data_IF_717696893798
#
_entry.id   IF_717696893798
#
_cell.length_a   1.000
_cell.length_b   1.000
_cell.length_c   1.000
_cell.angle_alpha   90.00
_cell.angle_beta   90.00
_cell.angle_gamma   90.00
#
_symmetry.space_group_name_H-M   'P 1'
#
loop_
_entity.id
_entity.type
_entity.pdbx_description
1 polymer ?
#
# COMPACT_ATOMS: atom_id res chain seq x y z
N UNK A 1 16.68 -10.54 0.11
CA UNK A 1 15.73 -9.35 0.03
C UNK A 1 15.67 -9.56 -1.29
N UNK A 2 16.34 -10.23 -2.39
CA UNK A 2 15.55 -10.18 -4.00
C UNK A 2 14.57 -10.87 -3.83
N UNK A 3 14.12 -11.99 -3.29
CA UNK A 3 12.64 -12.95 -3.61
C UNK A 3 11.69 -12.04 -3.05
N UNK A 4 11.64 -11.58 -1.83
CA UNK A 4 10.89 -10.97 -1.18
C UNK A 4 10.53 -9.58 -1.87
N UNK A 5 11.61 -8.82 -2.54
CA UNK A 5 11.34 -7.61 -3.46
C UNK A 5 10.66 -8.24 -4.81
N UNK A 6 11.20 -9.00 -5.36
CA UNK A 6 10.14 -9.86 -6.29
C UNK A 6 8.82 -10.14 -6.09
N UNK A 7 8.44 -10.66 -4.91
CA UNK A 7 7.20 -11.16 -4.28
C UNK A 7 6.17 -9.82 -3.87
N UNK A 8 6.96 -8.72 -3.43
CA UNK A 8 5.69 -6.99 -3.29
C UNK A 8 5.36 -6.60 -4.98
N UNK A 9 6.74 -6.86 -5.60
CA UNK A 9 6.94 -5.82 -6.71
C UNK A 9 5.36 -7.06 -7.60
N UNK A 10 5.47 -8.28 -7.77
CA UNK A 10 4.90 -9.32 -8.66
C UNK A 10 3.29 -9.07 -8.10
N UNK A 11 3.11 -8.93 -6.21
CA UNK A 11 1.83 -8.44 -5.79
C UNK A 11 1.10 -7.18 -6.02
N UNK A 12 1.86 -6.27 -5.98
CA UNK A 12 1.67 -5.05 -6.91
C UNK A 12 1.18 -4.78 -8.36
N UNK A 13 1.88 -5.49 -9.15
CA UNK A 13 1.45 -5.83 -10.61
C UNK A 13 0.20 -6.63 -10.58
N UNK A 14 0.18 -7.86 -10.13
CA UNK A 14 -1.52 -8.59 -10.09
C UNK A 14 -2.74 -7.53 -9.41
N UNK A 15 -2.32 -6.48 -8.55
CA UNK A 15 -3.16 -6.24 -7.83
C UNK A 15 -3.57 -4.95 -8.99
N UNK A 16 -2.88 -4.30 -9.59
CA UNK A 16 -2.71 -3.42 -10.90
C UNK A 16 -3.23 -3.88 -11.85
N UNK A 17 -3.19 -5.10 -12.65
CA UNK A 17 -4.07 -5.74 -13.24
C UNK A 17 -5.24 -6.10 -13.13
N UNK A 18 -5.46 -6.66 -11.67
CA UNK A 18 -7.19 -6.59 -11.41
C UNK A 18 -7.81 -5.28 -11.50
N UNK A 19 -7.13 -3.88 -11.03
CA UNK A 19 -7.88 -2.64 -10.81
C UNK A 19 -8.24 -2.63 -12.48
N UNK A 20 -7.43 -2.71 -13.59
CA UNK A 20 -7.33 -2.14 -14.76
C UNK A 20 -8.97 -3.02 -15.23
N UNK A 21 -8.88 -4.43 -15.14
CA UNK A 21 -9.68 -5.23 -15.43
C UNK A 21 -11.12 -5.08 -14.91
N UNK A 22 -11.29 -4.78 -13.26
CA UNK A 22 -12.32 -4.33 -12.63
C UNK A 22 -12.91 -3.01 -13.30
N UNK A 23 -12.04 -2.36 -13.64
CA UNK A 23 -12.63 -0.46 -14.38
C UNK A 23 -12.95 -1.22 -15.18
N UNK A 24 -13.05 -1.83 -16.52
CA UNK A 24 -13.29 -2.14 -17.67
C UNK A 24 -14.59 -3.15 -17.52
N UNK A 25 -14.83 -3.85 -16.66
CA UNK A 25 -16.18 -4.45 -16.41
C UNK A 25 -17.26 -3.77 -15.48
N UNK A 26 -16.88 -2.84 -14.43
CA UNK A 26 -17.76 -2.12 -13.71
C UNK A 26 -17.74 -0.69 -13.79
N UNK A 27 -18.70 -0.27 -13.49
CA UNK A 27 -18.41 1.34 -12.95
C UNK A 27 -17.81 1.79 -11.49
N UNK A 28 -16.95 2.53 -11.24
CA UNK A 28 -16.44 1.87 -10.02
C UNK A 28 -17.25 3.08 -9.17
N UNK A 29 -18.19 3.91 -9.31
CA UNK A 29 -18.83 4.30 -8.77
C UNK A 29 -20.42 3.90 -8.13
N UNK A 30 -20.81 2.89 -9.52
CA UNK A 30 -21.87 1.60 -8.90
C UNK A 30 -21.13 0.64 -8.10
N UNK A 31 -19.98 0.49 -8.07
CA UNK A 31 -19.32 -0.99 -7.35
C UNK A 31 -18.86 0.01 -5.81
N UNK A 32 -18.94 0.88 -5.37
CA UNK A 32 -18.67 1.77 -4.72
C UNK A 32 -20.14 1.29 -3.85
N UNK A 33 -20.76 2.14 -4.55
CA UNK A 33 -22.10 2.48 -3.66
C UNK A 33 -22.80 0.96 -3.22
N UNK A 34 -22.67 0.07 -4.05
CA UNK A 34 -22.93 -1.14 -3.81
C UNK A 34 -22.25 -1.52 -2.29
N UNK A 35 -20.61 -1.38 -2.34
CA UNK A 35 -20.09 -1.95 -1.09
C UNK A 35 -20.65 -1.10 0.22
N UNK A 36 -20.89 0.23 -0.41
CA UNK A 36 -21.63 1.44 0.92
C UNK A 36 -22.81 0.40 1.74
N UNK A 37 -23.76 0.26 0.78
CA UNK A 37 -24.77 -0.82 1.00
C UNK A 37 -24.61 -2.05 1.78
N UNK A 38 -23.39 -2.40 1.72
CA UNK A 38 -22.97 -4.25 1.67
C UNK A 38 -22.63 -4.09 3.71
N UNK A 39 -23.24 -4.33 4.66
CA UNK A 39 -22.31 -3.95 5.93
C UNK A 39 -20.73 -4.70 6.15
N UNK A 40 -20.79 -6.11 5.31
CA UNK A 40 -19.20 -6.06 4.86
C UNK A 40 -18.20 -5.62 4.02
N UNK A 41 -19.10 -4.74 3.09
CA UNK A 41 -18.35 -3.74 1.95
C UNK A 41 -18.03 -2.46 2.85
N UNK A 42 -18.79 -2.16 3.51
CA UNK A 42 -18.40 -1.25 4.76
C UNK A 42 -16.55 -1.63 5.82
N UNK A 43 -16.98 -2.56 6.01
CA UNK A 43 -15.84 -2.99 6.86
C UNK A 43 -14.53 -3.36 5.86
N UNK A 44 -14.86 -4.04 4.94
CA UNK A 44 -13.88 -3.86 3.92
C UNK A 44 -12.94 -2.79 3.34
N UNK A 45 -13.78 -1.33 3.20
CA UNK A 45 -13.43 -0.11 2.98
C UNK A 45 -12.50 0.46 4.00
N UNK A 46 -13.35 0.37 5.63
CA UNK A 46 -12.62 0.61 6.64
C UNK A 46 -11.61 -0.33 7.44
N UNK A 47 -11.51 -1.29 6.97
CA UNK A 47 -10.20 -2.33 6.61
C UNK A 47 -9.12 -1.28 5.90
N UNK A 48 -9.17 -1.42 4.80
CA UNK A 48 -8.50 -0.82 3.59
C UNK A 48 -7.67 0.35 4.21
N UNK A 49 -8.79 1.46 4.49
CA UNK A 49 -8.08 3.03 4.69
C UNK A 49 -7.71 2.91 6.17
N UNK A 50 -7.75 1.78 7.15
CA UNK A 50 -7.53 2.15 8.04
C UNK A 50 -5.68 1.60 8.56
N UNK A 51 -5.57 0.74 7.13
CA UNK A 51 -4.10 -0.06 6.66
C UNK A 51 -3.50 1.37 6.26
N UNK A 52 -4.46 1.84 5.01
CA UNK A 52 -3.39 3.18 4.78
C UNK A 52 -2.73 3.98 5.64
N UNK A 53 -4.06 4.57 6.83
CA UNK A 53 -2.96 5.28 7.89
C UNK A 53 -1.99 4.53 8.24
N UNK A 54 -2.46 3.29 9.18
CA UNK A 54 -1.08 3.22 9.88
C UNK A 54 0.25 2.34 8.77
N UNK A 55 0.19 2.20 7.39
CA UNK A 55 1.31 2.66 6.74
C UNK A 55 1.89 4.23 6.89
N UNK A 56 1.02 4.77 6.59
CA UNK A 56 1.56 6.47 6.05
C UNK A 56 2.00 7.35 7.65
N UNK A 57 1.97 6.37 8.75
CA UNK A 57 2.23 6.38 9.80
C UNK A 57 3.98 5.94 9.92
N UNK A 58 3.86 4.70 9.46
CA UNK A 58 5.39 4.19 9.25
C UNK A 58 6.20 5.05 7.85
N UNK A 59 5.68 5.86 7.04
CA UNK A 59 5.95 6.59 6.06
C UNK A 59 6.83 7.06 6.78
N UNK A 60 5.87 7.88 7.61
CA UNK A 60 6.07 9.37 7.71
C UNK A 60 7.21 9.20 8.73
N UNK A 61 7.06 8.07 9.67
CA UNK A 61 8.48 8.02 10.73
C UNK A 61 9.39 7.37 10.18
N UNK A 62 9.84 6.29 9.09
CA UNK A 62 10.47 6.05 8.28
C UNK A 62 11.54 7.08 7.77
N UNK A 63 10.82 8.05 6.49
CA UNK A 63 11.36 9.01 6.33
C UNK A 63 12.28 9.95 6.41
N UNK A 64 12.90 10.46 6.29
CA UNK A 64 14.26 11.38 7.07
C UNK A 64 13.30 12.48 5.96
N UNK A 65 13.25 12.47 5.09
CA UNK A 65 12.70 14.02 4.08
C UNK A 65 11.16 13.69 4.47
N UNK A 66 10.59 14.97 4.64
CA UNK A 66 9.52 14.65 4.80
C UNK A 66 8.31 15.18 3.27
N UNK A 67 9.10 15.92 2.34
CA UNK A 67 8.42 15.92 1.14
C UNK A 67 8.41 14.55 0.81
N UNK A 68 9.75 13.82 0.47
CA UNK A 68 9.18 11.95 0.12
C UNK A 68 8.21 11.60 1.29
N UNK A 69 8.77 11.33 1.87
CA UNK A 69 7.04 10.95 2.75
C UNK A 69 5.99 11.48 2.62
N UNK A 70 5.75 12.66 2.51
CA UNK A 70 3.72 13.22 1.98
C UNK A 70 3.69 13.11 0.58
N UNK A 71 5.01 12.61 -0.28
CA UNK A 71 4.85 12.11 -1.70
C UNK A 71 4.41 10.69 -1.69
N UNK A 72 4.09 9.96 -0.97
CA UNK A 72 3.81 8.19 -0.64
C UNK A 72 2.61 8.48 -0.04
N UNK A 73 2.74 9.39 1.22
CA UNK A 73 0.96 9.47 2.18
C UNK A 73 0.13 10.16 1.22
N UNK A 74 0.01 11.17 0.88
CA UNK A 74 -1.00 11.60 0.38
C UNK A 74 -1.55 11.23 -1.34
N UNK A 75 -0.91 10.30 -2.18
CA UNK A 75 -1.81 9.59 -3.56
C UNK A 75 -2.03 8.18 -2.42
N UNK A 76 -2.06 7.68 -1.25
CA UNK A 76 -2.31 6.19 -0.93
C UNK A 76 -3.68 6.02 -1.16
N UNK A 77 -4.66 6.90 -0.91
CA UNK A 77 -6.00 6.77 -0.33
C UNK A 77 -6.60 6.78 -1.93
N UNK A 78 -5.94 7.36 -2.93
CA UNK A 78 -6.76 6.94 -4.27
C UNK A 78 -5.61 6.04 -4.96
N UNK A 79 -4.36 5.54 -4.80
CA UNK A 79 -4.05 4.48 -5.72
C UNK A 79 -4.02 3.36 -5.21
N UNK A 80 -3.92 3.29 -3.88
CA UNK A 80 -3.98 1.69 -2.71
C UNK A 80 -2.69 1.49 -2.59
N UNK A 81 -2.64 0.12 -2.33
CA UNK A 81 -1.55 -0.64 -2.16
C UNK A 81 -0.70 -0.97 -3.32
N UNK A 82 -0.65 -0.35 -4.42
CA UNK A 82 -0.08 -0.43 -5.62
C UNK A 82 1.43 0.22 -5.26
N UNK A 83 1.06 1.81 -4.58
CA UNK A 83 1.61 2.83 -4.47
C UNK A 83 2.52 2.31 -2.94
N UNK A 84 1.69 1.72 -2.08
CA UNK A 84 2.57 1.19 -1.03
C UNK A 84 3.44 0.00 -1.48
N UNK A 85 2.84 -1.05 -2.35
CA UNK A 85 4.18 -1.97 -3.02
C UNK A 85 5.36 -1.07 -3.54
N UNK A 86 5.53 0.36 -4.00
CA UNK A 86 6.53 0.90 -4.77
C UNK A 86 6.82 1.58 -3.42
N UNK A 87 6.63 2.05 -2.85
CA UNK A 87 7.44 2.75 -1.49
C UNK A 87 8.01 1.28 -0.54
N UNK A 88 7.67 0.44 -0.29
CA UNK A 88 8.51 -0.78 -0.11
C UNK A 88 9.13 -1.04 -0.72
N UNK A 89 9.15 -1.62 -2.02
CA UNK A 89 10.10 -2.19 -3.01
C UNK A 89 11.54 -1.16 -2.85
N UNK A 90 11.00 -0.47 -3.07
CA UNK A 90 11.99 1.25 -3.10
C UNK A 90 13.01 1.31 -1.48
N UNK A 91 12.16 1.41 -0.16
CA UNK A 91 12.99 1.06 0.88
C UNK A 91 13.01 0.01 1.91
N UNK A 92 13.09 -1.32 0.65
CA UNK A 92 13.23 -2.33 1.16
C UNK A 92 14.61 -2.84 1.93
N UNK A 93 15.68 -2.55 1.07
CA UNK A 93 16.82 -2.64 1.40
C UNK A 93 17.42 -1.62 2.75
N UNK A 94 16.79 -0.68 2.52
CA UNK A 94 17.39 0.00 4.16
C UNK A 94 16.31 0.15 5.13
N UNK A 95 15.32 -0.40 5.12
CA UNK A 95 13.96 -1.31 5.70
C UNK A 95 15.12 -2.42 6.76
N UNK A 96 15.51 -3.32 6.14
CA UNK A 96 16.08 -4.52 6.25
C UNK A 96 17.51 -4.15 7.01
N UNK A 97 18.22 -3.32 6.67
CA UNK A 97 19.33 -2.80 7.22
C UNK A 97 19.29 -2.33 8.89
N UNK A 98 18.10 -1.18 8.95
CA UNK A 98 18.04 -0.70 10.16
C UNK A 98 17.43 -1.58 11.24
N UNK A 99 16.63 -2.62 10.42
CA UNK A 99 15.71 -4.11 11.08
C UNK A 99 16.52 -5.01 11.71
N UNK A 100 17.76 -4.82 11.50
CA UNK A 100 19.25 -6.04 11.65
C UNK A 100 19.56 -5.82 13.29
N UNK A 101 18.91 -6.97 13.93
CA UNK A 101 19.74 -6.79 15.14
C UNK A 101 21.18 -6.20 15.29
N UNK A 102 21.79 -5.58 16.21
CA UNK A 102 23.06 -5.27 16.36
C UNK A 102 23.47 -6.71 17.14
N UNK A 103 24.77 -6.74 16.27
CA UNK A 103 25.47 -8.11 17.11
C UNK A 103 25.72 -8.26 18.57
N UNK A 104 25.94 -9.30 18.91
CA UNK A 104 25.82 -9.89 20.50
C UNK A 104 27.04 -10.05 20.42
N UNK A 105 27.46 -8.93 21.61
CA UNK A 105 28.85 -8.91 21.80
C UNK A 105 29.26 -10.14 23.13
#
# INVERSE_FOLDING_TARGET
MTILRILLATGGLVLLASIIWASQTASIGASFSAMAADPWGVVALIDLYLGFVFLAVLIWLFERNKLIALAFILPLPFLGNIWAAVWIVWRLTALATRLRPAPAD
#
